data_IF_041898673862
#
_entry.id   IF_041898673862
#
_cell.length_a   1.000
_cell.length_b   1.000
_cell.length_c   1.000
_cell.angle_alpha   90.00
_cell.angle_beta   90.00
_cell.angle_gamma   90.00
#
_symmetry.space_group_name_H-M   'P 1'
#
loop_
_entity.id
_entity.type
_entity.pdbx_description
1 polymer ?
#
# COMPACT_ATOMS: atom_id res chain seq x y z
N UNK A 1 -8.77 -4.25 -16.77
CA UNK A 1 -8.91 -5.43 -16.87
C UNK A 1 -9.13 -5.41 -15.09
N UNK A 2 -10.39 -5.58 -14.07
CA UNK A 2 -10.52 -5.26 -12.57
C UNK A 2 -10.21 -6.70 -12.22
N UNK A 3 -9.60 -7.83 -12.56
CA UNK A 3 -9.00 -9.10 -12.28
C UNK A 3 -8.30 -9.99 -12.86
N UNK A 4 -7.54 -10.59 -12.74
CA UNK A 4 -6.39 -11.21 -13.67
C UNK A 4 -6.77 -12.84 -12.91
N UNK A 5 -6.84 -13.35 -11.99
CA UNK A 5 -6.93 -14.50 -11.38
C UNK A 5 -7.73 -14.72 -10.27
N UNK A 6 -9.11 -15.65 -10.41
CA UNK A 6 -9.38 -16.50 -9.06
C UNK A 6 -8.90 -17.44 -8.40
N UNK A 7 -8.77 -17.73 -7.34
CA UNK A 7 -7.82 -18.19 -6.57
C UNK A 7 -8.77 -19.03 -5.69
N UNK A 8 -9.96 -18.66 -5.23
CA UNK A 8 -10.48 -19.82 -4.41
C UNK A 8 -12.36 -19.79 -4.48
N UNK A 9 -12.90 -19.96 -4.28
CA UNK A 9 -14.28 -20.12 -3.89
C UNK A 9 -14.67 -20.82 -2.51
N UNK A 10 -15.51 -19.98 -2.00
CA UNK A 10 -15.68 -20.27 -0.47
C UNK A 10 -17.53 -20.17 -1.10
N UNK A 11 -18.30 -21.66 -0.18
CA UNK A 11 -19.96 -21.34 -0.41
C UNK A 11 -20.04 -21.49 1.36
N UNK A 12 -20.75 -20.60 1.78
CA UNK A 12 -20.76 -20.82 3.37
C UNK A 12 -19.52 -20.32 3.64
N UNK A 13 -19.12 -21.29 5.00
CA UNK A 13 -17.62 -21.65 5.24
C UNK A 13 -16.80 -22.55 4.67
N UNK A 14 -16.93 -23.06 3.96
CA UNK A 14 -16.51 -24.40 3.10
C UNK A 14 -15.59 -23.72 1.35
N UNK A 15 -14.65 -24.39 1.27
CA UNK A 15 -14.17 -24.60 0.43
C UNK A 15 -14.84 -25.24 -0.78
N UNK A 16 -15.59 -24.34 -1.99
CA UNK A 16 -15.74 -25.34 -2.73
C UNK A 16 -14.97 -25.33 -3.86
N UNK A 17 -14.06 -24.69 -4.20
CA UNK A 17 -12.91 -24.81 -5.90
C UNK A 17 -11.26 -23.98 -4.91
N UNK A 18 -10.82 -24.20 -5.49
CA UNK A 18 -9.05 -23.75 -4.91
C UNK A 18 -8.38 -24.42 -6.06
N UNK A 19 -7.75 -23.31 -6.74
CA UNK A 19 -6.45 -23.48 -7.44
C UNK A 19 -6.36 -22.25 -8.33
N UNK A 20 -5.91 -21.88 -9.50
CA UNK A 20 -5.60 -20.86 -10.58
C UNK A 20 -6.51 -20.50 -11.71
N UNK A 21 -7.52 -19.58 -11.97
CA UNK A 21 -8.47 -19.42 -12.75
C UNK A 21 -7.25 -19.02 -13.96
N UNK A 22 -8.11 -19.50 -15.27
CA UNK A 22 -6.91 -18.94 -16.56
C UNK A 22 -7.21 -16.87 -16.86
N UNK A 23 -5.91 -16.79 -17.30
CA UNK A 23 -5.77 -15.61 -17.42
C UNK A 23 -6.73 -14.93 -18.81
N UNK A 24 -7.13 -15.79 -19.23
CA UNK A 24 -8.36 -15.20 -20.43
C UNK A 24 -9.58 -14.70 -20.22
N UNK A 25 -9.85 -13.54 -20.76
CA UNK A 25 -10.73 -12.89 -20.61
C UNK A 25 -12.43 -13.70 -20.22
N UNK A 26 -12.59 -14.84 -20.82
CA UNK A 26 -13.32 -15.63 -20.51
C UNK A 26 -12.74 -16.77 -19.72
N UNK A 27 -13.43 -17.31 -18.45
CA UNK A 27 -12.70 -18.55 -18.38
C UNK A 27 -13.78 -19.33 -17.46
N UNK A 28 -13.47 -20.52 -17.26
CA UNK A 28 -14.36 -21.62 -17.13
C UNK A 28 -14.04 -22.53 -15.84
N UNK A 29 -14.62 -22.49 -14.65
CA UNK A 29 -14.12 -23.28 -13.29
C UNK A 29 -15.56 -24.23 -13.31
N UNK A 30 -15.26 -25.60 -13.57
CA UNK A 30 -15.73 -27.06 -12.83
C UNK A 30 -15.66 -26.83 -11.47
N UNK A 31 -16.70 -26.64 -10.99
CA UNK A 31 -17.23 -27.76 -9.41
C UNK A 31 -17.93 -28.90 -9.14
N UNK A 32 -17.31 -29.72 -9.02
CA UNK A 32 -17.89 -30.70 -8.41
C UNK A 32 -18.00 -31.16 -7.06
N UNK A 33 -18.62 -30.45 -6.38
CA UNK A 33 -19.04 -30.86 -4.68
C UNK A 33 -20.33 -31.44 -4.44
N UNK A 34 -20.58 -32.49 -5.08
CA UNK A 34 -22.02 -32.15 -4.49
C UNK A 34 -22.71 -32.82 -3.30
N UNK A 35 -21.38 -33.00 -2.47
CA UNK A 35 -21.58 -33.46 -1.22
C UNK A 35 -21.33 -32.50 -0.37
N UNK A 36 -20.41 -31.37 -0.77
CA UNK A 36 -20.33 -29.93 0.19
C UNK A 36 -21.11 -29.86 1.46
N UNK A 37 -22.31 -30.26 1.38
CA UNK A 37 -22.60 -29.54 2.91
C UNK A 37 -23.29 -30.71 3.14
N UNK A 38 -23.05 -32.13 2.71
CA UNK A 38 -23.31 -33.59 3.34
C UNK A 38 -24.44 -34.59 2.71
N UNK A 39 -24.26 -33.93 1.42
CA UNK A 39 -25.17 -34.41 0.13
C UNK A 39 -26.81 -34.38 0.37
N UNK A 40 -27.46 -35.38 -0.17
CA UNK A 40 -28.83 -35.32 -0.18
C UNK A 40 -29.46 -35.52 1.23
N UNK A 41 -28.84 -36.34 1.80
CA UNK A 41 -29.30 -36.49 3.19
C UNK A 41 -29.06 -35.12 4.12
N UNK A 42 -28.53 -33.99 3.50
CA UNK A 42 -28.78 -32.76 4.22
C UNK A 42 -28.94 -31.83 3.53
N UNK A 43 -27.88 -30.71 3.17
CA UNK A 43 -28.06 -29.82 2.09
C UNK A 43 -27.82 -29.51 0.93
N UNK A 44 -27.35 -31.21 0.67
CA UNK A 44 -26.67 -31.13 -0.55
C UNK A 44 -25.16 -30.94 -0.86
N UNK A 45 -24.94 -29.76 -1.97
CA UNK A 45 -23.43 -29.52 -2.13
C UNK A 45 -23.47 -28.63 -3.40
N UNK A 46 -22.01 -28.14 -3.93
CA UNK A 46 -22.31 -27.69 -5.50
C UNK A 46 -22.03 -28.14 -6.68
N UNK A 47 -22.49 -28.54 -7.51
CA UNK A 47 -22.31 -29.08 -8.97
C UNK A 47 -22.85 -28.75 -10.38
N UNK A 48 -21.53 -27.73 -10.52
CA UNK A 48 -22.11 -26.88 -11.83
C UNK A 48 -20.40 -26.34 -12.33
N UNK A 49 -20.76 -25.55 -13.64
CA UNK A 49 -19.80 -24.79 -14.20
C UNK A 49 -20.08 -23.21 -13.46
N UNK A 50 -18.92 -22.44 -13.36
CA UNK A 50 -19.03 -21.15 -12.85
C UNK A 50 -17.98 -20.58 -14.32
N UNK A 51 -18.82 -19.85 -14.84
CA UNK A 51 -17.88 -18.90 -16.20
C UNK A 51 -17.83 -17.77 -15.42
N UNK A 52 -16.67 -17.34 -16.01
CA UNK A 52 -15.68 -15.94 -15.34
C UNK A 52 -15.57 -15.00 -16.31
N UNK A 53 -16.41 -13.96 -16.68
CA UNK A 53 -16.24 -13.14 -17.63
C UNK A 53 -15.53 -11.57 -16.71
N UNK A 54 -14.57 -11.19 -17.53
CA UNK A 54 -13.43 -10.01 -16.65
C UNK A 54 -13.41 -8.82 -17.31
N UNK A 55 -14.27 -8.49 -18.51
CA UNK A 55 -15.33 -7.48 -18.70
C UNK A 55 -14.01 -6.37 -19.74
N UNK A 56 -13.23 -7.24 -20.39
CA UNK A 56 -12.24 -6.53 -21.63
C UNK A 56 -13.53 -6.01 -22.51
N UNK A 57 -12.94 -4.68 -23.53
CA UNK A 57 -14.07 -4.22 -24.06
C UNK A 57 -14.17 -4.73 -25.22
N UNK A 58 -13.43 -5.49 -25.63
CA UNK A 58 -14.08 -6.36 -26.80
C UNK A 58 -15.66 -8.12 -26.55
N UNK A 59 -15.69 -8.09 -25.04
CA UNK A 59 -16.16 -8.73 -24.65
C UNK A 59 -17.54 -9.07 -25.18
N UNK A 60 -18.30 -10.05 -25.78
CA UNK A 60 -19.25 -10.02 -26.42
C UNK A 60 -20.33 -10.73 -25.18
N UNK A 61 -21.48 -10.41 -25.37
CA UNK A 61 -22.94 -11.42 -24.73
C UNK A 61 -22.28 -11.87 -24.34
N UNK A 62 -23.01 -13.04 -23.10
CA UNK A 62 -23.02 -14.25 -22.31
C UNK A 62 -24.00 -15.14 -23.62
N UNK A 63 -23.96 -16.39 -23.95
CA UNK A 63 -25.04 -16.86 -24.67
C UNK A 63 -26.02 -17.18 -23.64
N UNK A 64 -25.74 -17.92 -22.82
CA UNK A 64 -26.18 -18.60 -21.49
C UNK A 64 -27.40 -17.34 -21.29
N UNK A 65 -27.02 -16.49 -20.70
CA UNK A 65 -28.00 -15.13 -20.15
C UNK A 65 -28.90 -14.72 -21.13
N UNK A 66 -28.55 -14.54 -22.79
CA UNK A 66 -29.73 -14.28 -23.78
C UNK A 66 -30.30 -15.27 -24.10
N UNK A 67 -29.88 -16.87 -23.50
CA UNK A 67 -31.16 -17.48 -23.64
C UNK A 67 -31.99 -17.76 -22.51
N UNK A 68 -31.71 -17.29 -20.99
CA UNK A 68 -32.38 -17.42 -20.20
C UNK A 68 -33.21 -16.20 -20.04
N UNK A 69 -33.04 -15.09 -20.97
CA UNK A 69 -34.23 -13.99 -20.84
C UNK A 69 -34.95 -13.85 -22.36
N UNK A 70 -34.51 -14.48 -23.36
CA UNK A 70 -35.11 -14.44 -24.60
C UNK A 70 -35.29 -13.08 -24.82
N UNK A 71 -33.55 -12.46 -24.64
CA UNK A 71 -33.98 -10.78 -25.01
C UNK A 71 -32.68 -10.10 -25.31
N UNK A 72 -31.96 -9.51 -26.01
CA UNK A 72 -30.26 -8.95 -25.73
C UNK A 72 -30.01 -8.30 -24.68
N UNK A 73 -29.39 -8.71 -23.83
CA UNK A 73 -28.49 -8.58 -22.24
C UNK A 73 -27.26 -8.07 -22.83
N UNK A 74 -26.64 -6.88 -22.14
CA UNK A 74 -25.89 -5.98 -22.21
C UNK A 74 -24.48 -7.00 -21.72
N UNK A 75 -23.61 -7.05 -22.49
CA UNK A 75 -21.61 -7.33 -22.46
C UNK A 75 -21.25 -7.68 -21.06
N UNK A 76 -21.94 -6.51 -20.48
CA UNK A 76 -20.97 -6.38 -18.98
C UNK A 76 -19.52 -6.20 -18.76
N UNK A 77 -19.06 -5.01 -19.80
CA UNK A 77 -18.22 -4.66 -20.19
C UNK A 77 -17.35 -3.67 -18.82
N UNK A 78 -16.31 -3.41 -18.60
CA UNK A 78 -15.74 -2.83 -17.55
C UNK A 78 -15.94 -3.10 -15.82
N UNK A 79 -16.96 -5.06 -15.94
CA UNK A 79 -17.03 -5.29 -15.14
C UNK A 79 -16.63 -6.63 -14.84
N UNK A 80 -16.22 -7.12 -13.92
CA UNK A 80 -16.14 -8.56 -13.27
C UNK A 80 -17.46 -9.29 -12.93
N UNK A 81 -18.00 -10.51 -13.92
CA UNK A 81 -18.70 -11.32 -13.48
C UNK A 81 -18.75 -12.38 -13.70
N UNK A 82 -19.18 -13.18 -12.78
CA UNK A 82 -19.64 -14.97 -12.70
C UNK A 82 -20.92 -15.43 -12.95
N UNK A 83 -21.02 -16.36 -13.60
CA UNK A 83 -22.45 -16.69 -13.85
C UNK A 83 -22.37 -18.69 -13.53
N UNK A 84 -23.15 -19.07 -12.84
CA UNK A 84 -23.13 -20.20 -12.22
C UNK A 84 -24.40 -20.81 -13.05
N UNK A 85 -24.02 -21.98 -13.75
CA UNK A 85 -24.28 -23.00 -14.06
C UNK A 85 -24.30 -24.38 -13.31
N UNK A 86 -25.55 -24.89 -12.69
CA UNK A 86 -25.50 -26.51 -11.90
C UNK A 86 -26.41 -26.02 -10.82
N UNK A 87 -26.34 -26.92 -9.60
CA UNK A 87 -26.77 -27.46 -8.65
C UNK A 87 -25.94 -26.23 -7.42
N UNK A 88 -26.76 -25.62 -6.38
CA UNK A 88 -26.87 -24.98 -5.59
C UNK A 88 -26.98 -25.05 -4.26
N UNK A 89 -28.03 -25.79 -4.23
CA UNK A 89 -28.03 -26.52 -3.24
C UNK A 89 -29.35 -27.94 -3.13
N UNK A 90 -29.22 -28.46 -2.18
CA UNK A 90 -30.05 -29.90 -2.63
C UNK A 90 -30.91 -29.25 -0.92
N UNK A 91 -32.00 -30.25 -0.45
CA UNK A 91 -32.73 -30.46 0.78
C UNK A 91 -33.12 -28.85 1.60
N UNK A 92 -32.48 -27.61 0.73
CA UNK A 92 -32.63 -26.33 1.23
C UNK A 92 -33.29 -25.49 0.37
N UNK A 93 -34.02 -24.49 0.51
CA UNK A 93 -34.66 -24.00 -0.39
C UNK A 93 -33.55 -22.46 -0.61
N UNK A 94 -32.86 -22.15 0.64
CA UNK A 94 -31.81 -21.31 0.47
C UNK A 94 -30.81 -20.98 0.21
N UNK A 95 -29.72 -21.16 -0.98
CA UNK A 95 -28.32 -20.84 -1.45
C UNK A 95 -27.99 -20.25 -0.16
N UNK A 96 -26.64 -20.92 -0.36
CA UNK A 96 -25.48 -20.16 1.27
C UNK A 96 -24.76 -18.88 0.53
N UNK A 97 -24.36 -18.40 1.17
CA UNK A 97 -23.37 -17.69 0.70
C UNK A 97 -22.08 -17.49 -0.76
N UNK A 98 -21.73 -16.94 -1.46
CA UNK A 98 -21.16 -17.13 -2.19
C UNK A 98 -19.59 -16.13 -1.97
N UNK A 99 -18.29 -16.59 -1.61
CA UNK A 99 -17.51 -15.20 -1.47
C UNK A 99 -15.80 -16.34 -2.31
N UNK A 100 -15.23 -15.19 -2.99
CA UNK A 100 -14.33 -15.08 -4.02
C UNK A 100 -13.08 -14.63 -3.47
N UNK A 101 -12.16 -15.16 -3.43
CA UNK A 101 -10.82 -15.05 -3.49
C UNK A 101 -9.89 -14.34 -4.91
N UNK A 102 -9.84 -13.64 -5.13
CA UNK A 102 -9.25 -12.68 -6.37
C UNK A 102 -7.99 -12.39 -6.05
N UNK A 103 -7.18 -11.78 -7.23
CA UNK A 103 -6.15 -10.99 -7.19
C UNK A 103 -5.47 -10.93 -8.43
N UNK A 104 -5.18 -9.22 -8.71
CA UNK A 104 -4.76 -8.77 -9.79
C UNK A 104 -3.08 -8.06 -9.70
N UNK A 105 -2.55 -8.34 -10.39
CA UNK A 105 -0.61 -7.77 -10.67
C UNK A 105 -0.66 -7.51 -11.87
N UNK A 106 -1.24 -8.03 -12.67
CA UNK A 106 -1.03 -7.70 -14.26
C UNK A 106 -1.06 -6.14 -14.21
N UNK A 107 -0.05 -5.37 -15.21
CA UNK A 107 0.53 -4.26 -15.48
C UNK A 107 0.71 -4.14 -16.91
N UNK A 108 0.62 -3.16 -17.60
CA UNK A 108 1.24 -2.92 -19.01
C UNK A 108 3.04 -2.10 -18.92
N UNK A 109 3.10 -1.26 -17.87
CA UNK A 109 3.79 -0.54 -17.10
C UNK A 109 4.89 -1.32 -16.36
N UNK A 110 5.83 -1.10 -16.65
CA UNK A 110 7.56 -2.02 -15.88
C UNK A 110 7.03 -3.63 -15.24
N UNK A 111 6.61 -4.03 -16.16
CA UNK A 111 6.23 -5.64 -15.90
C UNK A 111 6.59 -6.24 -14.90
N UNK A 112 7.94 -6.09 -15.21
CA UNK A 112 9.03 -7.11 -14.31
C UNK A 112 9.29 -6.83 -12.73
N UNK A 113 9.15 -5.79 -12.43
CA UNK A 113 8.81 -5.00 -10.85
C UNK A 113 7.44 -5.17 -10.46
N UNK A 114 6.14 -5.33 -11.37
CA UNK A 114 4.83 -5.54 -10.83
C UNK A 114 4.41 -6.10 -9.91
N UNK A 115 5.03 -7.55 -9.95
CA UNK A 115 4.43 -8.74 -9.24
C UNK A 115 5.40 -8.83 -7.66
N UNK A 116 5.40 -9.14 -6.93
CA UNK A 116 6.30 -8.97 -5.67
C UNK A 116 5.77 -10.72 -5.20
N UNK A 117 6.62 -11.54 -4.98
CA UNK A 117 5.92 -13.00 -4.62
C UNK A 117 6.53 -13.08 -3.21
N UNK A 118 5.51 -12.93 -2.00
CA UNK A 118 5.94 -13.04 -0.49
C UNK A 118 5.38 -14.55 0.12
N UNK A 119 5.64 -14.70 1.13
CA UNK A 119 5.10 -16.12 1.64
C UNK A 119 4.11 -15.86 3.09
N UNK A 120 3.33 -16.37 3.55
CA UNK A 120 2.66 -16.21 4.59
C UNK A 120 3.03 -16.59 5.96
N UNK A 121 4.31 -17.57 5.88
CA UNK A 121 4.97 -17.46 7.36
C UNK A 121 4.56 -19.41 7.16
N UNK A 122 3.63 -19.66 6.14
CA UNK A 122 3.66 -21.18 6.46
C UNK A 122 4.48 -21.77 5.00
N UNK A 123 4.75 -21.52 4.20
CA UNK A 123 5.61 -21.71 3.07
C UNK A 123 4.06 -21.25 2.05
N UNK A 124 3.22 -20.62 2.03
CA UNK A 124 1.97 -20.91 1.20
C UNK A 124 2.36 -19.13 0.54
N UNK A 125 2.74 -19.44 -0.91
CA UNK A 125 2.84 -18.19 -1.59
C UNK A 125 2.01 -17.09 -1.99
N UNK A 126 2.22 -16.03 -1.41
CA UNK A 126 1.21 -14.70 -1.75
C UNK A 126 1.45 -14.23 -3.26
N UNK A 127 1.02 -13.67 -4.16
CA UNK A 127 1.28 -12.82 -4.93
C UNK A 127 0.57 -11.38 -4.80
N UNK A 128 1.15 -10.46 -4.40
CA UNK A 128 1.36 -9.38 -4.28
C UNK A 128 1.36 -8.26 -5.07
N UNK A 129 1.06 -7.21 -5.14
CA UNK A 129 1.13 -5.90 -6.43
C UNK A 129 1.96 -4.85 -5.88
N UNK A 130 3.16 -4.23 -6.48
CA UNK A 130 3.91 -3.48 -6.25
C UNK A 130 3.83 -1.76 -5.69
N UNK A 131 3.55 -1.55 -5.02
CA UNK A 131 2.55 -0.32 -4.30
C UNK A 131 3.11 1.17 -5.17
N UNK A 132 4.18 0.73 -6.22
CA UNK A 132 4.62 2.38 -7.20
C UNK A 132 3.80 1.60 -8.25
N UNK A 133 3.42 0.61 -8.72
CA UNK A 133 2.44 -0.03 -9.82
C UNK A 133 0.99 0.39 -9.25
N UNK A 134 0.45 0.14 -8.17
CA UNK A 134 -0.91 0.69 -6.97
C UNK A 134 -0.96 2.17 -7.44
N UNK A 135 -0.09 2.61 -7.47
CA UNK A 135 -0.01 4.33 -7.31
C UNK A 135 0.13 4.83 -8.85
N UNK A 136 0.77 4.32 -9.87
CA UNK A 136 1.03 4.67 -10.93
C UNK A 136 -0.73 4.54 -11.65
N UNK A 137 -1.38 3.25 -11.66
CA UNK A 137 -2.58 3.22 -11.54
C UNK A 137 -3.83 4.20 -11.31
N UNK A 138 -3.43 4.19 -10.06
CA UNK A 138 -4.34 5.04 -9.05
C UNK A 138 -4.56 6.61 -9.89
N UNK A 139 -2.84 6.97 -10.81
CA UNK A 139 -3.18 8.36 -10.96
C UNK A 139 -3.23 7.98 -13.05
N UNK A 140 -2.73 6.97 -13.31
CA UNK A 140 -3.03 7.07 -14.88
C UNK A 140 -4.79 6.56 -15.62
N UNK A 141 -4.99 5.63 -14.72
CA UNK A 141 -6.37 5.15 -15.24
C UNK A 141 -7.54 5.99 -15.34
N UNK A 142 -7.76 5.71 -16.48
CA UNK A 142 -9.27 6.92 -16.90
C UNK A 142 -10.87 6.51 -16.55
N UNK A 143 -10.58 5.47 -15.74
CA UNK A 143 -12.09 4.78 -15.60
C UNK A 143 -12.75 4.92 -14.28
N UNK A 144 -11.09 4.80 -13.43
CA UNK A 144 -11.41 4.92 -11.55
C UNK A 144 -10.49 6.07 -11.37
N UNK A 145 -9.33 5.92 -11.81
CA UNK A 145 -7.71 7.10 -11.29
C UNK A 145 -8.25 8.34 -11.76
N UNK A 146 -7.31 8.94 -11.61
CA UNK A 146 -7.21 10.19 -12.31
C UNK A 146 -7.32 10.31 -13.71
N UNK A 147 -6.51 9.84 -14.51
CA UNK A 147 -6.59 9.95 -15.84
C UNK A 147 -5.63 10.59 -16.05
N UNK A 148 -4.54 10.63 -15.45
CA UNK A 148 -2.97 12.05 -15.43
C UNK A 148 -2.45 11.19 -16.76
N UNK A 149 -2.16 11.79 -17.65
CA UNK A 149 -1.46 11.80 -19.11
C UNK A 149 0.08 11.14 -18.16
N UNK A 150 0.58 10.30 -19.38
CA UNK A 150 2.10 9.51 -18.66
C UNK A 150 3.47 10.78 -18.71
N UNK A 151 3.09 11.93 -19.72
CA UNK A 151 4.61 12.61 -19.58
C UNK A 151 3.96 14.18 -18.26
N UNK A 152 2.63 13.53 -17.39
CA UNK A 152 2.69 14.80 -16.44
C UNK A 152 3.58 13.39 -14.88
N UNK A 153 3.68 12.64 -15.49
CA UNK A 153 4.31 11.63 -14.28
C UNK A 153 6.38 11.43 -14.58
N UNK A 154 7.00 11.43 -13.70
CA UNK A 154 8.43 11.22 -13.84
C UNK A 154 8.72 9.98 -13.46
N UNK A 155 8.66 9.30 -14.78
CA UNK A 155 8.40 7.72 -14.68
C UNK A 155 9.44 6.99 -14.11
N UNK A 156 11.39 8.13 -14.37
CA UNK A 156 12.21 7.17 -13.69
C UNK A 156 12.37 7.35 -12.18
N UNK A 157 11.39 8.23 -11.61
CA UNK A 157 11.45 8.11 -10.23
C UNK A 157 10.95 7.31 -9.88
N UNK A 158 9.76 6.99 -10.60
CA UNK A 158 8.30 5.42 -10.54
C UNK A 158 9.09 4.48 -10.21
N UNK A 159 9.93 4.23 -11.49
CA UNK A 159 10.86 2.87 -11.88
C UNK A 159 11.55 2.64 -10.48
N UNK A 160 12.56 3.91 -10.01
CA UNK A 160 13.60 3.65 -8.82
C UNK A 160 12.64 3.12 -7.85
N UNK A 161 11.38 3.86 -7.71
CA UNK A 161 10.70 3.51 -6.02
C UNK A 161 10.19 1.65 -6.69
N UNK A 162 10.08 1.30 -8.04
CA UNK A 162 9.12 0.53 -7.56
C UNK A 162 10.43 -0.80 -8.04
N UNK A 163 11.67 -0.52 -8.26
CA UNK A 163 12.82 -1.39 -8.01
C UNK A 163 13.14 -1.76 -6.71
N UNK A 164 13.06 -0.41 -5.55
CA UNK A 164 13.54 -0.75 -4.51
C UNK A 164 13.10 -1.41 -3.67
N UNK A 165 11.52 -1.08 -3.85
CA UNK A 165 10.10 -1.89 -3.41
C UNK A 165 10.05 -2.98 -3.39
N UNK A 166 10.19 -3.73 -4.89
CA UNK A 166 10.90 -5.06 -5.01
C UNK A 166 12.01 -5.52 -4.30
N UNK A 167 12.87 -5.19 -4.45
CA UNK A 167 14.12 -5.77 -3.82
C UNK A 167 14.27 -5.74 -2.13
N UNK A 168 13.11 -4.81 -1.65
CA UNK A 168 12.79 -4.93 -0.54
C UNK A 168 11.70 -5.95 0.11
N UNK A 169 11.14 -6.61 -0.82
CA UNK A 169 9.90 -7.47 -0.67
C UNK A 169 9.07 -6.85 -0.07
N UNK A 170 8.57 -5.81 -1.01
CA UNK A 170 7.46 -4.71 0.27
C UNK A 170 5.90 -4.67 -1.08
N UNK A 171 5.75 -5.79 -1.36
CA UNK A 171 4.38 -6.17 -2.18
C UNK A 171 3.32 -5.82 -0.86
N UNK A 172 2.08 -5.21 -1.57
CA UNK A 172 0.47 -5.17 -1.19
C UNK A 172 -0.64 -5.95 -1.65
N UNK A 173 -1.88 -6.50 -1.03
CA UNK A 173 -3.11 -6.85 -1.48
C UNK A 173 -3.83 -5.94 -1.28
N UNK A 174 -4.12 -5.33 -1.55
CA UNK A 174 -5.09 -4.12 -1.74
C UNK A 174 -5.86 -3.71 -2.54
N UNK A 175 -8.08 -3.65 -2.08
CA UNK A 175 -8.66 -3.17 -2.58
C UNK A 175 -8.86 -1.62 -2.67
N UNK A 176 -9.21 -1.15 -4.25
CA UNK A 176 -9.48 0.09 -4.51
C UNK A 176 -11.18 -0.25 -4.42
N UNK A 177 -11.92 0.42 -2.95
CA UNK A 177 -13.28 0.66 -3.67
C UNK A 177 -13.38 2.30 -3.50
N UNK A 178 -14.86 2.26 -4.56
CA UNK A 178 -15.36 3.52 -4.95
C UNK A 178 -16.18 4.56 -3.61
N UNK A 179 -16.75 4.46 -2.83
CA UNK A 179 -16.87 4.68 -1.30
C UNK A 179 -15.64 5.35 -0.96
N UNK A 180 -14.34 5.27 -1.16
CA UNK A 180 -13.47 5.98 -0.47
C UNK A 180 -12.76 7.04 -0.93
N UNK A 181 -12.06 8.26 -0.65
CA UNK A 181 -11.51 9.16 -1.76
C UNK A 181 -10.30 8.45 -2.32
N UNK A 182 -9.64 8.86 -3.57
CA UNK A 182 -8.94 8.62 -4.41
C UNK A 182 -7.27 8.95 -3.76
N UNK A 183 -7.34 10.33 -3.40
CA UNK A 183 -6.33 10.51 -2.74
C UNK A 183 -6.23 10.06 -1.32
N UNK A 184 -7.06 9.66 -0.08
CA UNK A 184 -7.12 9.01 0.86
C UNK A 184 -5.99 7.67 0.57
N UNK A 185 -7.02 6.92 -0.52
CA UNK A 185 -6.09 5.09 -0.80
C UNK A 185 -4.65 5.60 -1.28
N UNK A 186 -4.63 6.31 -1.94
CA UNK A 186 -3.03 6.59 -2.51
C UNK A 186 -2.09 7.50 -1.28
N UNK A 187 -2.75 8.10 -0.56
CA UNK A 187 -1.97 8.42 0.67
C UNK A 187 -2.01 7.07 1.86
N UNK A 188 -3.15 6.25 2.18
CA UNK A 188 -3.00 4.98 2.76
C UNK A 188 -1.25 4.23 2.46
N UNK A 189 -1.40 3.99 0.87
CA UNK A 189 -0.36 3.03 0.17
C UNK A 189 1.02 3.89 0.71
N UNK A 190 1.32 5.15 0.35
CA UNK A 190 2.34 5.94 0.72
C UNK A 190 2.71 5.80 2.30
N UNK A 191 2.49 6.11 3.40
CA UNK A 191 2.13 5.61 4.67
C UNK A 191 2.54 4.52 4.79
N UNK A 192 1.88 3.65 3.97
CA UNK A 192 3.01 1.68 4.10
C UNK A 192 4.08 2.14 4.19
N UNK A 193 4.38 2.29 2.20
CA UNK A 193 6.08 2.45 2.29
C UNK A 193 6.81 3.64 2.16
N UNK A 194 5.97 4.02 3.21
CA UNK A 194 7.22 5.54 3.83
C UNK A 194 7.56 6.31 2.47
N UNK A 195 6.24 7.10 1.97
CA UNK A 195 6.90 7.53 0.64
C UNK A 195 6.35 8.94 0.30
N UNK A 196 6.46 9.86 -0.83
CA UNK A 196 5.88 10.83 -1.12
C UNK A 196 5.45 11.02 -2.44
N UNK A 197 4.28 11.65 -2.63
CA UNK A 197 3.50 11.93 -4.01
C UNK A 197 3.34 13.54 -4.13
N UNK A 198 4.75 13.64 -5.28
CA UNK A 198 4.64 15.45 -4.66
C UNK A 198 4.83 15.88 -6.38
N UNK A 199 4.61 16.99 -6.60
CA UNK A 199 5.11 17.78 -7.86
C UNK A 199 6.40 18.48 -7.77
N UNK A 200 7.26 18.26 -8.50
CA UNK A 200 8.73 18.41 -8.64
C UNK A 200 8.44 19.69 -9.25
N UNK A 201 9.12 20.96 -8.30
CA UNK A 201 9.38 22.18 -9.06
C UNK A 201 10.11 22.48 -9.86
N UNK A 202 11.02 21.67 -10.44
CA UNK A 202 12.57 21.84 -11.30
C UNK A 202 11.74 21.54 -13.04
N UNK A 203 10.86 20.44 -13.01
CA UNK A 203 10.12 19.38 -13.85
C UNK A 203 9.21 19.38 -14.10
N UNK A 204 8.01 20.37 -13.23
CA UNK A 204 6.45 20.23 -12.95
C UNK A 204 6.03 19.00 -13.11
N UNK A 205 6.37 17.76 -13.00
CA UNK A 205 6.68 16.40 -12.54
C UNK A 205 5.86 15.78 -11.31
N UNK A 206 4.93 14.93 -11.59
CA UNK A 206 4.66 14.12 -10.39
C UNK A 206 5.61 13.07 -10.03
N UNK A 207 6.28 13.03 -9.02
CA UNK A 207 7.14 12.59 -8.73
C UNK A 207 7.18 11.88 -7.49
N UNK A 208 7.48 10.29 -7.01
CA UNK A 208 7.18 9.19 -6.23
C UNK A 208 8.63 9.47 -5.87
N UNK A 209 8.77 9.19 -4.21
CA UNK A 209 9.86 9.19 -3.88
C UNK A 209 9.63 8.29 -2.20
N UNK A 210 10.86 7.90 -2.00
CA UNK A 210 10.60 6.86 -0.84
C UNK A 210 11.38 7.41 0.49
N UNK A 211 10.71 7.48 0.94
CA UNK A 211 11.41 7.89 2.29
C UNK A 211 12.25 6.97 3.39
N UNK A 212 13.64 6.96 3.14
CA UNK A 212 14.64 6.41 3.62
C UNK A 212 15.77 6.61 4.08
N UNK A 213 16.73 6.03 5.54
CA UNK A 213 17.47 6.23 6.05
C UNK A 213 19.03 6.92 4.66
N UNK A 214 19.18 7.92 4.79
CA UNK A 214 20.55 8.19 4.05
C UNK A 214 21.77 7.40 4.87
N UNK A 215 22.05 6.91 3.61
CA UNK A 215 23.52 6.04 4.00
C UNK A 215 24.85 7.04 3.56
N UNK A 216 24.50 8.27 2.85
CA UNK A 216 25.46 9.13 3.22
C UNK A 216 25.48 10.36 3.05
N UNK A 217 25.63 10.83 4.53
CA UNK A 217 25.26 11.63 4.72
C UNK A 217 26.52 12.75 4.45
N UNK A 218 27.68 12.72 3.91
CA UNK A 218 28.56 13.75 3.45
C UNK A 218 28.15 13.98 2.02
N UNK A 219 27.23 13.14 1.20
CA UNK A 219 26.58 13.94 0.28
C UNK A 219 25.44 14.64 0.17
N UNK A 220 24.95 15.24 1.25
CA UNK A 220 23.61 16.01 1.31
C UNK A 220 23.85 17.15 1.57
N UNK A 221 22.97 17.97 1.11
CA UNK A 221 23.11 19.63 1.57
C UNK A 221 23.37 20.16 2.27
N UNK A 222 24.11 20.76 3.06
CA UNK A 222 24.52 21.24 4.32
C UNK A 222 24.56 22.89 4.73
N UNK A 223 24.03 22.81 6.16
CA UNK A 223 23.41 24.41 6.19
C UNK A 223 23.84 24.20 7.49
N UNK A 224 24.27 25.66 7.59
CA UNK A 224 24.59 26.58 8.90
C UNK A 224 24.76 28.11 8.63
N UNK A 225 24.65 29.03 9.34
CA UNK A 225 24.67 30.48 9.48
C UNK A 225 25.85 31.26 8.64
N UNK A 226 26.91 30.31 7.82
CA UNK A 226 27.56 30.63 6.68
C UNK A 226 26.97 29.78 5.69
N UNK A 227 26.43 29.13 5.50
CA UNK A 227 26.13 28.29 4.26
C UNK A 227 24.70 28.40 3.71
N UNK A 228 23.75 29.11 4.68
CA UNK A 228 22.41 29.48 3.85
C UNK A 228 21.23 29.80 5.39
N UNK A 229 21.52 29.55 6.58
CA UNK A 229 20.81 29.54 7.45
C UNK A 229 20.95 31.38 7.52
N UNK A 230 19.23 31.75 7.97
CA UNK A 230 18.80 32.96 7.90
C UNK A 230 18.76 33.10 9.47
N UNK A 231 17.74 32.49 9.53
CA UNK A 231 17.11 32.56 11.39
C UNK A 231 16.54 31.33 11.46
N UNK A 232 16.02 30.84 12.88
CA UNK A 232 15.70 29.95 13.06
C UNK A 232 14.05 30.29 13.75
N UNK A 233 12.84 30.11 13.25
CA UNK A 233 11.52 30.54 13.71
C UNK A 233 11.05 29.84 14.88
N UNK A 234 11.52 28.69 14.99
CA UNK A 234 11.08 27.45 15.92
C UNK A 234 11.87 26.45 15.78
N UNK A 235 12.29 26.17 17.32
CA UNK A 235 13.39 25.30 17.52
C UNK A 235 12.52 23.88 18.43
N UNK A 236 11.76 22.83 18.16
CA UNK A 236 10.52 22.46 19.14
C UNK A 236 11.25 21.11 18.90
N UNK A 237 11.47 20.59 20.46
CA UNK A 237 11.58 19.08 20.99
C UNK A 237 10.57 18.57 21.32
N UNK A 238 10.21 17.23 20.92
CA UNK A 238 8.49 16.68 21.18
C UNK A 238 8.89 16.34 22.94
N UNK A 239 8.31 17.00 23.98
CA UNK A 239 8.64 16.59 25.08
C UNK A 239 7.05 15.60 25.76
N UNK A 240 7.01 14.62 25.56
CA UNK A 240 5.79 14.14 25.82
C UNK A 240 6.51 13.07 27.31
N UNK A 241 5.69 12.85 28.03
CA UNK A 241 6.44 12.05 29.41
C UNK A 241 6.21 10.58 29.38
N UNK A 242 4.76 10.44 28.68
CA UNK A 242 4.03 9.42 28.70
C UNK A 242 3.78 9.08 26.80
N UNK A 243 4.58 8.22 25.87
CA UNK A 243 4.56 7.90 24.85
C UNK A 243 4.39 6.66 24.47
N UNK A 244 3.41 6.13 23.33
CA UNK A 244 3.25 4.64 23.46
C UNK A 244 4.42 3.94 23.23
N UNK A 245 4.67 2.89 24.04
CA UNK A 245 5.65 1.62 24.13
C UNK A 245 4.99 0.57 24.34
N UNK A 246 4.33 0.16 23.70
CA UNK A 246 3.78 -1.00 22.76
C UNK A 246 2.24 -0.82 21.92
N UNK A 247 2.88 -1.25 20.15
CA UNK A 247 2.09 -1.24 19.32
C UNK A 247 1.83 -2.47 18.88
N UNK A 248 0.44 -2.54 18.78
CA UNK A 248 -0.65 -3.82 18.42
C UNK A 248 -0.96 -3.47 17.18
N UNK A 249 -0.37 -3.92 16.16
CA UNK A 249 -0.94 -3.86 14.83
C UNK A 249 -1.78 -5.00 14.39
N UNK A 250 -2.76 -4.85 14.03
CA UNK A 250 -3.42 -5.83 13.01
C UNK A 250 -3.08 -5.77 11.48
N UNK A 251 -3.53 -6.81 10.44
CA UNK A 251 -3.17 -7.21 8.93
C UNK A 251 -4.21 -8.65 8.60
N UNK A 252 -4.46 -8.58 7.55
CA UNK A 252 -5.16 -9.86 7.09
C UNK A 252 -3.75 -10.38 6.07
N UNK A 253 -4.16 -11.51 6.32
CA UNK A 253 -3.35 -12.92 5.46
C UNK A 253 -4.44 -13.22 4.42
N UNK A 254 -3.86 -13.24 3.13
CA UNK A 254 -4.79 -12.91 2.38
C UNK A 254 -4.90 -14.84 2.08
N UNK A 255 -3.90 -15.66 2.49
CA UNK A 255 -3.99 -16.97 2.00
C UNK A 255 -5.12 -17.81 3.21
N UNK A 256 -5.20 -17.47 4.32
CA UNK A 256 -6.32 -18.02 4.74
C UNK A 256 -7.09 -16.86 5.26
N UNK A 257 -7.60 -15.71 4.77
CA UNK A 257 -8.30 -14.63 4.47
C UNK A 257 -8.39 -14.03 6.30
N UNK A 258 -7.69 -14.42 7.39
CA UNK A 258 -8.07 -14.09 8.68
C UNK A 258 -7.16 -13.10 9.39
N UNK A 259 -8.00 -12.00 9.92
CA UNK A 259 -6.99 -10.95 10.76
C UNK A 259 -6.37 -11.22 11.58
N UNK A 260 -4.75 -11.29 11.60
CA UNK A 260 -3.74 -11.69 12.48
C UNK A 260 -3.44 -10.24 13.03
N UNK A 261 -3.01 -10.63 14.43
CA UNK A 261 -1.74 -9.35 15.02
C UNK A 261 -0.02 -9.37 14.98
N UNK A 262 0.56 -8.76 14.50
CA UNK A 262 1.80 -8.44 15.40
C UNK A 262 1.77 -7.17 16.22
N UNK A 263 2.92 -7.62 17.33
CA UNK A 263 3.41 -6.44 18.29
C UNK A 263 4.63 -6.48 18.72
N UNK A 264 5.11 -4.61 18.53
CA UNK A 264 6.45 -4.46 18.44
C UNK A 264 6.38 -3.31 20.13
N UNK A 265 7.16 -3.57 20.82
CA UNK A 265 7.32 -3.22 22.32
C UNK A 265 8.64 -2.37 22.28
N UNK A 266 9.06 -1.43 23.49
CA UNK A 266 10.12 -0.83 24.05
C UNK A 266 10.04 -1.30 25.37
N UNK A 267 10.21 -2.50 25.36
CA UNK A 267 10.86 -3.15 26.97
C UNK A 267 11.64 -1.93 28.30
N UNK A 268 12.18 -1.38 27.78
CA UNK A 268 12.99 -0.32 28.85
C UNK A 268 11.75 0.79 28.94
N UNK A 269 10.97 1.45 28.22
CA UNK A 269 9.75 1.81 28.77
C UNK A 269 8.72 1.30 29.59
N UNK A 270 8.27 0.42 28.67
CA UNK A 270 7.58 -0.57 29.70
C UNK A 270 7.67 -0.55 30.87
N UNK A 271 9.06 -0.99 31.39
CA UNK A 271 9.88 -1.26 32.61
C UNK A 271 9.82 0.27 33.88
N UNK A 272 9.78 1.09 32.86
CA UNK A 272 9.84 2.51 33.97
C UNK A 272 8.40 3.06 34.12
N UNK A 273 7.24 2.67 33.08
CA UNK A 273 6.32 3.69 32.85
C UNK A 273 4.88 3.00 32.90
N UNK A 274 5.10 1.28 33.19
CA UNK A 274 4.07 0.45 32.51
C UNK A 274 3.60 0.30 30.78
N UNK A 275 2.36 -0.35 30.79
CA UNK A 275 2.14 -0.52 29.28
C UNK A 275 1.56 0.56 28.74
N UNK A 276 1.70 1.19 27.42
CA UNK A 276 0.73 2.79 26.73
C UNK A 276 0.74 2.08 25.80
N UNK A 277 -0.50 1.43 25.54
CA UNK A 277 -1.42 0.39 24.15
C UNK A 277 -1.31 1.39 23.36
N UNK A 278 -1.01 1.16 21.92
CA UNK A 278 -1.73 1.54 20.77
C UNK A 278 -1.94 0.82 19.93
N UNK A 279 -3.24 0.60 19.24
CA UNK A 279 -4.08 -0.40 18.14
C UNK A 279 -4.03 0.25 16.52
N UNK A 280 -3.30 -0.67 15.65
CA UNK A 280 -3.02 0.52 14.50
C UNK A 280 -3.86 -0.50 13.50
N UNK A 281 -4.55 -0.39 12.22
CA UNK A 281 -4.73 -1.23 11.44
C UNK A 281 -3.93 -1.25 10.31
N UNK A 282 -3.28 -1.94 9.35
CA UNK A 282 -2.66 -1.87 8.73
C UNK A 282 -3.24 -2.70 7.11
N UNK A 283 -4.11 -2.29 6.48
CA UNK A 283 -4.78 -2.84 5.57
C UNK A 283 -3.82 -3.27 4.35
N UNK A 284 -3.41 -4.21 4.33
CA UNK A 284 -2.48 -4.59 2.41
C UNK A 284 -1.78 -5.06 2.94
N UNK A 285 -1.22 -5.10 4.21
CA UNK A 285 0.11 -5.46 4.49
C UNK A 285 0.02 -7.01 4.77
N UNK A 286 0.05 -7.91 3.64
CA UNK A 286 0.23 -9.45 3.21
C UNK A 286 0.61 -10.55 4.62
N UNK A 287 1.57 -9.84 5.53
CA UNK A 287 2.81 -10.76 5.88
C UNK A 287 2.39 -10.37 7.40
N UNK A 288 3.30 -10.87 8.49
CA UNK A 288 3.54 -10.63 9.54
C UNK A 288 5.02 -9.73 9.21
N UNK A 289 5.74 -10.10 8.43
CA UNK A 289 6.89 -9.23 8.56
C UNK A 289 6.96 -8.41 7.53
N UNK A 290 5.77 -7.97 6.75
CA UNK A 290 5.94 -6.36 6.40
C UNK A 290 5.22 -5.59 7.52
N UNK A 291 3.86 -6.58 8.18
CA UNK A 291 3.29 -5.46 9.26
C UNK A 291 4.22 -5.31 10.28
N UNK A 292 4.88 -5.97 10.73
CA UNK A 292 5.94 -6.05 11.99
C UNK A 292 7.22 -5.10 11.73
N UNK A 293 7.91 -5.03 10.45
CA UNK A 293 8.50 -3.96 9.81
C UNK A 293 8.15 -2.79 9.57
N UNK A 294 7.14 -2.41 9.00
CA UNK A 294 6.22 -1.25 9.63
C UNK A 294 5.87 -0.65 10.73
N UNK A 295 5.19 -1.72 11.58
CA UNK A 295 4.58 -1.60 12.89
C UNK A 295 6.33 -0.90 13.67
N UNK A 296 7.21 -1.65 13.79
CA UNK A 296 8.54 -1.24 14.41
C UNK A 296 9.28 0.46 13.58
N UNK A 297 8.85 0.68 12.85
CA UNK A 297 9.01 1.91 11.66
C UNK A 297 8.51 2.75 12.44
N UNK A 298 7.35 2.60 12.75
CA UNK A 298 6.22 3.69 13.26
C UNK A 298 5.77 3.51 14.76
N UNK A 299 6.87 2.75 15.44
CA UNK A 299 7.40 3.05 16.91
C UNK A 299 8.48 3.42 16.96
N UNK A 300 9.49 3.32 16.01
CA UNK A 300 10.33 4.19 16.55
C UNK A 300 10.32 5.48 16.15
N UNK A 301 9.33 6.10 15.28
CA UNK A 301 8.75 7.31 15.08
C UNK A 301 8.12 7.66 16.32
N UNK A 302 7.26 6.70 17.35
CA UNK A 302 6.31 7.54 18.32
C UNK A 302 7.25 7.75 19.68
N UNK A 303 8.45 6.41 19.51
CA UNK A 303 9.41 6.58 20.33
C UNK A 303 10.52 7.54 20.53
N UNK A 304 10.62 7.96 19.41
CA UNK A 304 11.94 9.48 19.12
C UNK A 304 11.13 10.55 19.42
N UNK A 305 11.95 10.95 20.78
CA UNK A 305 11.85 12.18 20.68
C UNK A 305 12.62 13.16 19.51
N UNK A 306 11.69 13.45 18.34
CA UNK A 306 12.27 14.26 17.27
C UNK A 306 12.17 15.60 17.57
N UNK A 307 13.68 16.15 17.00
CA UNK A 307 14.28 17.12 17.23
C UNK A 307 13.44 17.64 15.86
N UNK A 308 12.54 19.32 15.97
CA UNK A 308 11.40 19.99 15.05
C UNK A 308 12.07 21.20 15.01
N UNK A 309 12.29 21.90 13.85
CA UNK A 309 12.78 22.78 13.31
C UNK A 309 12.30 23.76 12.02
N UNK A 310 11.61 24.67 12.48
CA UNK A 310 11.54 25.43 11.30
C UNK A 310 12.46 26.86 10.89
N UNK A 311 13.14 26.38 9.91
CA UNK A 311 14.14 27.39 9.63
C UNK A 311 14.11 27.99 8.21
N UNK A 312 14.07 29.22 8.62
CA UNK A 312 14.44 30.44 7.49
C UNK A 312 16.00 29.96 6.40
N UNK A 313 15.82 29.50 5.08
CA UNK A 313 17.43 29.53 4.65
C UNK A 313 17.06 30.82 3.43
N UNK A 314 18.35 30.73 2.83
CA UNK A 314 18.80 31.40 1.86
C UNK A 314 18.38 30.58 0.31
N UNK A 315 18.60 31.31 -0.71
CA UNK A 315 18.62 30.83 -2.35
C UNK A 315 19.26 29.70 -2.53
N UNK A 316 20.10 28.77 -1.64
CA UNK A 316 21.28 27.70 -1.74
C UNK A 316 20.45 26.54 -1.19
N UNK A 317 19.38 26.96 -0.78
CA UNK A 317 18.60 25.45 -0.61
C UNK A 317 17.11 25.68 -1.35
N UNK A 318 17.43 26.20 -2.67
CA UNK A 318 16.29 26.27 -3.45
C UNK A 318 15.94 25.00 -4.06
N UNK A 319 16.77 23.98 -4.08
CA UNK A 319 16.57 22.21 -4.44
C UNK A 319 15.85 21.69 -3.58
N UNK A 320 15.86 21.67 -2.15
CA UNK A 320 14.78 21.38 -1.03
C UNK A 320 13.88 21.46 -1.72
N UNK A 321 12.87 20.31 -1.30
CA UNK A 321 11.67 20.30 -1.83
C UNK A 321 11.33 18.94 -0.55
N UNK A 322 9.47 19.09 0.07
CA UNK A 322 9.04 17.85 0.89
C UNK A 322 9.99 16.29 0.28
N UNK A 323 10.10 16.19 1.88
CA UNK A 323 11.03 14.33 1.78
C UNK A 323 12.24 14.87 1.56
N UNK A 324 13.17 16.10 1.01
CA UNK A 324 14.12 15.93 0.73
C UNK A 324 15.22 15.25 1.90
N UNK A 325 16.16 14.73 2.41
CA UNK A 325 17.35 15.16 3.15
C UNK A 325 18.25 16.09 3.38
N UNK A 326 19.07 16.91 4.46
CA UNK A 326 19.78 17.98 4.12
C UNK A 326 20.44 17.58 5.96
N UNK A 327 21.65 17.87 5.78
CA UNK A 327 22.50 18.43 6.81
C UNK A 327 22.51 19.87 7.94
N UNK A 328 21.84 19.98 9.27
CA UNK A 328 21.54 20.87 9.42
C UNK A 328 23.20 21.16 10.59
N UNK A 329 24.08 22.36 10.91
CA UNK A 329 24.93 22.56 11.55
C UNK A 329 24.55 23.71 12.51
N UNK A 330 24.21 23.76 13.82
CA UNK A 330 23.96 24.96 14.79
C UNK A 330 24.67 24.58 15.80
N UNK A 331 26.22 24.81 16.08
CA UNK A 331 27.09 24.41 16.75
C UNK A 331 27.08 25.39 17.70
N UNK A 332 26.58 26.48 18.21
CA UNK A 332 25.99 27.86 19.01
C UNK A 332 24.94 27.06 19.54
N UNK A 333 24.16 26.16 19.19
CA UNK A 333 23.42 25.39 20.12
C UNK A 333 23.74 24.03 20.07
N UNK A 334 24.81 23.80 20.27
CA UNK A 334 25.33 22.03 20.65
C UNK A 334 24.62 21.40 19.26
N UNK A 335 24.38 21.84 18.46
CA UNK A 335 24.19 20.82 17.43
C UNK A 335 25.09 20.68 16.22
N UNK A 336 26.26 20.48 16.46
CA UNK A 336 27.30 20.02 15.33
C UNK A 336 27.04 19.64 14.12
N UNK A 337 26.19 18.68 14.36
CA UNK A 337 25.42 17.52 12.68
C UNK A 337 24.44 17.04 13.21
N UNK A 338 23.63 17.19 12.45
CA UNK A 338 22.03 16.41 12.59
C UNK A 338 21.91 16.45 11.25
N UNK A 339 21.02 15.48 11.08
CA UNK A 339 20.16 14.99 9.54
C UNK A 339 18.85 15.05 9.79
N UNK A 340 18.19 16.50 8.73
CA UNK A 340 17.07 16.57 8.64
C UNK A 340 15.90 16.35 7.61
N UNK A 341 14.83 15.84 7.85
CA UNK A 341 14.19 15.47 6.55
C UNK A 341 13.37 17.26 6.48
N UNK A 342 13.09 17.41 5.58
CA UNK A 342 12.05 18.59 5.05
C UNK A 342 10.44 17.68 5.04
N UNK A 343 9.85 18.48 5.97
CA UNK A 343 8.26 17.84 5.68
C UNK A 343 7.87 19.41 4.77
N UNK A 344 7.67 20.42 4.89
CA UNK A 344 7.25 21.58 3.96
C UNK A 344 8.09 22.30 3.80
N UNK A 345 7.99 22.83 2.40
CA UNK A 345 9.02 23.53 1.87
C UNK A 345 8.13 24.84 1.47
N UNK A 346 8.46 25.54 1.80
CA UNK A 346 8.03 26.94 1.17
C UNK A 346 8.37 28.43 1.05
N UNK A 347 8.21 28.62 -0.30
CA UNK A 347 9.13 29.82 -0.95
C UNK A 347 8.50 30.88 -0.62
N UNK A 348 8.86 32.18 0.30
CA UNK A 348 8.16 33.27 0.11
C UNK A 348 8.13 34.28 -0.69
N UNK A 349 7.73 35.68 -0.91
CA UNK A 349 7.43 36.43 -2.03
C UNK A 349 9.03 35.85 -3.23
N UNK A 350 8.94 36.24 -4.39
CA UNK A 350 9.70 36.06 -5.52
C UNK A 350 10.70 37.03 -5.31
N UNK A 351 11.15 38.03 -4.70
CA UNK A 351 12.07 39.59 -4.02
C UNK A 351 12.98 39.37 -3.18
N UNK A 352 12.14 38.27 -2.27
CA UNK A 352 12.99 38.22 -1.15
C UNK A 352 14.09 36.87 -0.48
N UNK A 353 13.83 36.02 -1.75
CA UNK A 353 14.62 35.08 -2.03
C UNK A 353 14.83 34.03 -0.48
N UNK A 354 13.76 34.06 0.81
CA UNK A 354 13.98 33.39 1.75
C UNK A 354 13.30 31.88 1.57
N UNK A 355 13.40 30.60 1.81
CA UNK A 355 12.88 29.43 1.50
C UNK A 355 12.83 29.05 3.49
N UNK A 356 11.38 28.96 3.33
CA UNK A 356 11.15 28.53 5.27
C UNK A 356 10.96 27.11 4.75
N UNK A 357 12.10 26.43 5.63
CA UNK A 357 11.49 24.79 5.54
C UNK A 357 11.45 23.98 6.87
N UNK A 358 10.33 23.81 7.35
CA UNK A 358 9.68 23.10 8.68
C UNK A 358 10.36 21.21 8.02
N UNK A 359 11.01 21.25 9.44
CA UNK A 359 11.87 20.15 8.97
C UNK A 359 11.99 19.00 10.46
N UNK A 360 12.03 18.05 10.55
CA UNK A 360 11.89 16.72 11.54
C UNK A 360 13.09 15.99 11.16
N UNK A 361 13.72 15.59 12.54
CA UNK A 361 15.34 14.67 12.62
C UNK A 361 14.57 13.40 11.66
N UNK A 362 15.76 12.97 10.91
CA UNK A 362 15.39 11.64 10.28
C UNK A 362 16.15 10.71 10.87
N UNK A 363 15.06 9.79 11.21
CA UNK A 363 14.85 8.41 11.74
C UNK A 363 13.74 6.95 10.68
N UNK A 364 14.16 7.47 9.74
CA UNK A 364 12.28 7.33 8.73
C UNK A 364 12.74 5.49 8.21
N UNK A 365 14.13 5.09 8.23
CA UNK A 365 14.44 4.08 7.76
C UNK A 365 13.44 2.90 8.27
N UNK A 366 13.27 2.06 7.32
CA UNK A 366 12.43 0.21 7.72
C UNK A 366 13.36 -0.27 7.91
N UNK A 367 13.24 -0.98 8.79
CA UNK A 367 14.04 -2.59 9.15
C UNK A 367 14.61 -3.28 7.91
N UNK A 368 15.26 -4.66 8.09
CA UNK A 368 15.47 -4.74 7.20
C UNK A 368 14.52 -6.40 7.60
N UNK A 369 14.21 -6.77 8.64
CA UNK A 369 13.53 -8.02 9.40
C UNK A 369 12.84 -7.37 10.18
N UNK A 370 11.80 -7.69 10.32
CA UNK A 370 11.04 -8.03 11.74
C UNK A 370 11.59 -8.81 12.68
N UNK A 371 11.80 -8.64 13.69
CA UNK A 371 12.06 -9.80 15.25
C UNK A 371 10.71 -9.52 15.97
N UNK A 372 9.72 -10.14 15.70
CA UNK A 372 8.41 -10.71 16.54
C UNK A 372 8.94 -12.12 17.28
N UNK A 373 8.71 -11.85 18.39
CA UNK A 373 8.48 -13.02 19.13
C UNK A 373 7.32 -14.30 19.04
#
# INVERSE_FOLDING_TARGET
MAMDELLQIKVGDRVAWQGVSDSANESHVRIHEPYLFGGDDKEGGIDGTLIIMKGASDQQPLPQLQRMYNSPVPAYRGVVTFFFDGMVCSGSPYPKAWSFRVRRTACDWYNEKATIWLDDGNGNPIKAMNPAHIIFKAQTNEDWGRGTDLGQLDLDSFKQCADILHDEQFGMCIAWKRQDALKQFIQQILDHIGGALMIDRTTGLWKLVLIRESDSPDSLPSFDYGTGILRIEEDNNSSNDLVTNQLVASYTDPVSNETRTVRTENLASIQRDGIILQNKTYVGLPTVDLAGRVASRDMKIIQSHLKKFKIVLDRRAYSLQPASDFVLKIPQRGIESIIMRAVRVEHNELTNGEITVTAVQDVFGLPKKSYTP
#
